data_IF_801777060767
#
_entry.id   IF_801777060767
#
_cell.length_a   1.000
_cell.length_b   1.000
_cell.length_c   1.000
_cell.angle_alpha   90.00
_cell.angle_beta   90.00
_cell.angle_gamma   90.00
#
_symmetry.space_group_name_H-M   'P 1'
#
loop_
_entity.id
_entity.type
_entity.pdbx_description
1 polymer ?
#
# COMPACT_ATOMS: atom_id res chain seq x y z
N UNK A 1 31.07 76.04 -21.96
CA UNK A 1 30.42 75.99 -20.08
C UNK A 1 31.07 75.49 -19.05
N UNK A 2 31.65 75.76 -18.27
CA UNK A 2 32.20 74.85 -17.05
C UNK A 2 31.16 74.34 -16.06
N UNK A 3 31.65 72.65 -16.14
CA UNK A 3 30.65 72.16 -15.16
C UNK A 3 31.11 72.38 -13.90
N UNK A 4 30.37 72.63 -12.62
CA UNK A 4 31.19 72.61 -11.31
C UNK A 4 31.18 71.16 -10.39
N UNK A 5 32.51 71.23 -10.26
CA UNK A 5 33.12 70.06 -9.13
C UNK A 5 32.29 69.01 -8.44
N UNK A 6 32.15 68.08 -8.00
CA UNK A 6 31.85 67.37 -7.63
C UNK A 6 31.21 67.44 -5.76
N UNK A 7 29.91 67.37 -5.52
CA UNK A 7 29.53 67.76 -3.82
C UNK A 7 29.94 66.28 -3.20
N UNK A 8 31.05 66.50 -2.55
CA UNK A 8 30.98 65.34 -1.43
C UNK A 8 30.37 65.78 -0.18
N UNK A 9 29.59 64.57 0.39
CA UNK A 9 28.56 64.71 1.06
C UNK A 9 29.24 64.79 2.79
N UNK A 10 29.52 66.00 3.38
CA UNK A 10 30.03 66.03 4.34
C UNK A 10 29.04 65.95 5.45
N UNK A 11 28.85 64.44 5.85
CA UNK A 11 28.28 64.23 7.08
C UNK A 11 28.25 65.05 8.18
N UNK A 12 27.50 65.59 8.94
CA UNK A 12 27.83 66.11 9.79
C UNK A 12 28.30 65.49 11.11
N UNK A 13 29.73 65.49 11.88
CA UNK A 13 30.40 64.68 12.55
C UNK A 13 29.34 64.26 14.11
N UNK A 14 28.17 64.94 14.35
CA UNK A 14 27.32 64.11 15.58
C UNK A 14 26.26 62.98 14.67
N UNK A 15 26.16 62.87 13.18
CA UNK A 15 25.30 61.88 12.73
C UNK A 15 25.97 60.72 12.41
N UNK A 16 27.50 60.70 12.35
CA UNK A 16 28.66 59.74 12.14
C UNK A 16 28.60 59.44 13.77
N UNK A 17 28.53 59.43 14.36
CA UNK A 17 28.32 59.07 16.21
C UNK A 17 27.12 58.29 16.32
N UNK A 18 26.18 58.52 15.96
CA UNK A 18 24.58 58.37 16.47
C UNK A 18 24.82 56.86 15.55
N UNK A 19 25.33 56.91 14.54
CA UNK A 19 25.24 55.33 13.35
C UNK A 19 26.66 54.35 14.33
N UNK A 20 27.82 54.99 14.63
CA UNK A 20 28.77 54.28 14.84
C UNK A 20 28.26 53.44 16.42
N UNK A 21 27.13 54.53 17.11
CA UNK A 21 26.62 53.73 18.30
C UNK A 21 25.55 52.42 18.32
N UNK A 22 24.86 52.50 16.76
CA UNK A 22 24.06 51.36 16.69
C UNK A 22 24.97 50.30 15.73
N UNK A 23 25.97 50.31 15.47
CA UNK A 23 27.33 49.27 15.33
C UNK A 23 27.85 48.89 16.65
N UNK A 24 27.58 48.37 17.19
CA UNK A 24 27.80 47.92 18.33
C UNK A 24 28.03 46.60 18.09
N UNK A 25 29.43 45.96 18.11
CA UNK A 25 30.12 44.71 17.30
C UNK A 25 29.23 43.69 17.84
N UNK A 26 28.63 43.19 17.62
CA UNK A 26 27.78 41.80 18.08
C UNK A 26 28.57 40.95 18.88
N UNK A 27 28.93 40.73 19.99
CA UNK A 27 29.49 39.91 20.83
C UNK A 27 29.26 38.48 20.16
N UNK A 28 30.75 37.65 20.22
CA UNK A 28 30.58 36.61 19.52
C UNK A 28 29.51 35.72 19.91
N UNK A 29 29.08 36.15 21.07
CA UNK A 29 28.16 35.27 21.53
C UNK A 29 26.51 35.30 21.00
N UNK A 30 26.08 36.54 20.54
CA UNK A 30 25.22 37.05 20.26
C UNK A 30 25.25 36.79 18.51
N UNK A 31 26.09 36.54 18.16
CA UNK A 31 26.45 36.16 16.57
C UNK A 31 26.07 34.75 16.85
N UNK A 32 26.41 33.94 17.42
CA UNK A 32 26.49 32.79 17.95
C UNK A 32 24.98 32.35 17.96
N UNK A 33 24.02 32.84 18.77
CA UNK A 33 23.00 32.78 19.08
C UNK A 33 22.27 33.36 17.70
N UNK A 34 22.58 33.76 16.99
CA UNK A 34 21.67 34.60 15.46
C UNK A 34 21.68 33.58 14.41
N UNK A 35 23.32 33.07 14.18
CA UNK A 35 23.36 31.55 13.73
C UNK A 35 22.41 30.33 13.45
N UNK A 36 22.81 29.99 15.46
CA UNK A 36 22.08 28.98 16.02
C UNK A 36 20.28 29.19 15.34
N UNK A 37 19.45 30.30 15.70
CA UNK A 37 18.16 31.14 15.04
C UNK A 37 18.00 30.52 13.62
N UNK A 38 18.96 31.13 13.10
CA UNK A 38 18.54 30.74 10.82
C UNK A 38 19.25 29.51 10.90
N UNK A 39 19.67 29.18 11.21
CA UNK A 39 20.08 27.75 10.87
C UNK A 39 18.90 26.58 11.38
N UNK A 40 18.21 26.94 12.55
CA UNK A 40 17.04 25.98 12.58
C UNK A 40 15.87 26.94 11.86
N UNK A 41 15.67 28.13 12.05
CA UNK A 41 14.64 28.32 10.83
C UNK A 41 14.09 27.72 9.48
N UNK A 42 15.83 27.78 9.31
CA UNK A 42 16.06 26.85 8.14
C UNK A 42 15.89 25.48 7.67
N UNK A 43 16.35 24.89 8.75
CA UNK A 43 15.73 23.56 8.88
C UNK A 43 14.43 23.23 8.96
N UNK A 44 13.05 24.12 9.92
CA UNK A 44 11.79 23.73 10.20
C UNK A 44 11.82 24.31 8.49
N UNK A 45 11.95 25.20 7.77
CA UNK A 45 11.58 25.87 6.29
C UNK A 45 11.57 24.05 5.26
N UNK A 46 12.74 23.73 5.48
CA UNK A 46 12.99 22.49 4.71
C UNK A 46 11.96 21.11 5.77
N UNK A 47 11.99 20.86 6.45
CA UNK A 47 11.29 19.51 7.21
C UNK A 47 9.46 20.06 6.63
N UNK A 48 8.92 21.25 6.56
CA UNK A 48 7.82 21.89 6.46
C UNK A 48 7.76 21.30 4.86
N UNK A 49 8.58 21.67 4.21
CA UNK A 49 9.14 21.27 2.45
C UNK A 49 8.68 19.98 2.62
N UNK A 50 9.41 19.09 3.04
CA UNK A 50 9.82 17.66 3.21
C UNK A 50 8.45 16.92 3.19
N UNK A 51 7.92 17.13 4.68
CA UNK A 51 6.71 16.80 5.10
C UNK A 51 5.39 16.80 3.91
N UNK A 52 5.47 17.97 3.64
CA UNK A 52 4.47 18.60 2.29
C UNK A 52 4.28 17.65 1.21
N UNK A 53 5.43 17.66 0.63
CA UNK A 53 5.77 16.52 -0.62
C UNK A 53 5.76 15.59 -0.42
N UNK A 54 6.04 14.95 0.71
CA UNK A 54 5.81 13.35 1.31
C UNK A 54 4.64 12.84 1.75
N UNK A 55 4.11 14.74 2.37
CA UNK A 55 2.81 14.51 3.08
C UNK A 55 1.48 14.22 1.05
N UNK A 56 1.40 15.10 0.03
CA UNK A 56 0.94 14.98 -1.17
C UNK A 56 1.22 13.17 -1.57
N UNK A 57 2.60 12.89 -1.82
CA UNK A 57 3.03 11.11 -2.47
C UNK A 57 1.85 10.60 -1.46
N UNK A 58 2.42 10.34 -0.24
CA UNK A 58 0.91 9.59 0.57
C UNK A 58 -0.10 9.29 0.16
N UNK A 59 -0.59 10.47 0.72
CA UNK A 59 -2.17 10.77 0.71
C UNK A 59 -2.62 10.35 -1.14
N UNK A 60 -1.88 10.48 -2.02
CA UNK A 60 -2.29 10.25 -3.41
C UNK A 60 -2.36 8.59 -3.46
N UNK A 61 -1.38 8.16 -3.46
CA UNK A 61 -1.35 6.59 -2.90
C UNK A 61 -1.86 5.78 -1.95
N UNK A 62 -1.52 6.39 -0.33
CA UNK A 62 -2.87 6.29 0.58
C UNK A 62 -3.96 5.95 0.28
N UNK A 63 -4.83 7.46 -0.53
CA UNK A 63 -6.06 7.13 -0.96
C UNK A 63 -6.40 5.97 -1.95
N UNK A 64 -5.56 5.66 -3.23
CA UNK A 64 -5.64 4.74 -3.35
C UNK A 64 -5.67 3.63 -3.22
N UNK A 65 -4.87 3.29 -1.69
CA UNK A 65 -4.68 2.13 -0.83
C UNK A 65 -5.92 1.93 -0.15
N UNK A 66 -6.58 3.29 0.65
CA UNK A 66 -7.34 3.37 1.06
C UNK A 66 -9.06 2.79 0.42
N UNK A 67 -9.21 3.52 -0.59
CA UNK A 67 -10.06 2.85 -1.47
C UNK A 67 -10.12 1.04 -1.65
N UNK A 68 -9.03 0.49 -1.88
CA UNK A 68 -9.03 -0.72 -2.11
C UNK A 68 -9.11 -1.63 -1.55
N UNK A 69 -8.18 -1.08 0.03
CA UNK A 69 -9.11 -1.98 1.36
C UNK A 69 -10.20 -1.65 2.46
N UNK A 70 -10.76 -0.48 2.01
CA UNK A 70 -12.30 -0.32 2.07
C UNK A 70 -13.07 -1.05 1.22
N UNK A 71 -12.89 -1.62 -0.07
CA UNK A 71 -13.64 -2.87 -0.98
C UNK A 71 -13.15 -4.17 -0.50
N UNK A 72 -11.71 -4.60 -0.32
CA UNK A 72 -11.56 -5.79 0.61
C UNK A 72 -12.19 -5.79 1.86
N UNK A 73 -12.19 -4.48 2.33
CA UNK A 73 -13.23 -4.98 3.78
C UNK A 73 -14.53 -5.47 3.62
N UNK A 74 -15.23 -4.88 2.44
CA UNK A 74 -17.19 -5.10 2.70
C UNK A 74 -17.43 -6.39 1.27
N UNK A 75 -16.26 -7.57 1.25
CA UNK A 75 -16.23 -8.97 0.80
C UNK A 75 -17.06 -9.42 1.14
N UNK A 76 -17.06 -9.48 2.54
CA UNK A 76 -17.58 -10.51 3.67
C UNK A 76 -18.38 -9.66 4.38
N UNK A 77 -19.56 -10.61 4.89
CA UNK A 77 -20.60 -9.90 5.90
C UNK A 77 -20.13 -9.16 7.02
N UNK A 78 -20.39 -8.14 7.41
CA UNK A 78 -22.11 -7.95 7.50
C UNK A 78 -22.61 -7.22 6.74
N UNK A 79 -21.37 -6.16 5.85
CA UNK A 79 -21.54 -4.90 5.16
C UNK A 79 -21.33 -5.32 3.95
N UNK A 80 -21.59 -5.75 3.58
CA UNK A 80 -20.98 -6.22 1.95
C UNK A 80 -21.69 -5.50 0.95
N UNK A 81 -20.48 -5.20 -0.04
CA UNK A 81 -20.96 -4.41 -1.28
C UNK A 81 -20.99 -5.53 -2.61
N UNK A 82 -21.89 -5.64 -2.83
CA UNK A 82 -22.10 -6.57 -4.15
C UNK A 82 -21.11 -6.30 -5.04
N UNK A 83 -20.13 -7.28 -5.25
CA UNK A 83 -19.27 -6.63 -6.44
C UNK A 83 -19.77 -6.97 -7.71
N UNK A 84 -20.89 -7.10 -8.42
CA UNK A 84 -22.06 -7.86 -9.34
C UNK A 84 -22.48 -9.14 -9.56
N UNK A 85 -22.80 -9.82 -10.11
CA UNK A 85 -22.81 -11.26 -10.62
C UNK A 85 -21.42 -11.82 -10.53
N UNK A 86 -20.86 -12.37 -10.32
CA UNK A 86 -19.66 -13.47 -10.64
C UNK A 86 -19.78 -13.31 -11.68
N UNK A 87 -18.83 -13.13 -13.00
CA UNK A 87 -18.96 -13.51 -14.44
C UNK A 87 -18.36 -15.09 -14.60
N UNK A 88 -19.04 -16.54 -13.67
CA UNK A 88 -18.72 -17.16 -13.82
C UNK A 88 -19.39 -17.66 -15.53
N UNK A 89 -18.45 -17.69 -16.38
CA UNK A 89 -18.55 -18.10 -17.65
C UNK A 89 -18.76 -19.89 -17.06
N UNK A 90 -19.11 -20.85 -17.56
CA UNK A 90 -19.56 -22.38 -17.37
C UNK A 90 -19.69 -22.38 -18.93
N UNK A 91 -19.20 -23.26 -19.29
CA UNK A 91 -19.14 -24.07 -20.51
C UNK A 91 -18.21 -25.42 -20.27
N UNK A 92 -19.16 -26.43 -20.94
CA UNK A 92 -19.48 -27.54 -20.95
C UNK A 92 -18.41 -27.89 -22.34
N UNK A 93 -17.69 -28.16 -22.33
CA UNK A 93 -16.98 -29.04 -23.42
C UNK A 93 -17.02 -30.59 -23.57
N UNK A 94 -17.50 -30.99 -24.79
CA UNK A 94 -17.57 -32.38 -25.08
C UNK A 94 -15.88 -32.88 -25.79
N UNK A 95 -15.57 -34.49 -25.26
CA UNK A 95 -14.42 -34.61 -25.06
C UNK A 95 -14.26 -35.11 -26.69
N UNK A 96 -13.53 -34.77 -27.24
CA UNK A 96 -13.32 -35.66 -28.98
C UNK A 96 -12.89 -37.44 -28.53
N UNK A 97 -13.62 -37.99 -28.75
CA UNK A 97 -13.48 -39.33 -28.74
C UNK A 97 -13.83 -39.78 -27.03
N UNK A 98 -12.27 -41.36 -26.90
CA UNK A 98 -12.40 -41.68 -25.85
C UNK A 98 -12.56 -41.10 -24.38
N UNK A 99 -12.86 -41.47 -22.98
CA UNK A 99 -12.66 -40.20 -21.82
C UNK A 99 -11.17 -40.40 -21.32
N UNK A 100 -10.47 -39.10 -21.09
CA UNK A 100 -9.22 -39.73 -20.78
C UNK A 100 -8.76 -40.54 -19.53
N UNK A 101 -7.60 -40.89 -19.39
CA UNK A 101 -7.41 -42.27 -18.55
C UNK A 101 -6.81 -41.82 -17.48
N UNK A 102 -6.03 -40.50 -17.32
CA UNK A 102 -5.34 -39.60 -16.49
C UNK A 102 -6.13 -38.56 -16.07
N UNK A 103 -5.93 -37.59 -14.69
CA UNK A 103 -5.80 -36.66 -14.88
C UNK A 103 -4.70 -35.51 -16.20
N UNK A 104 -3.78 -36.01 -15.85
CA UNK A 104 -2.63 -35.40 -16.65
C UNK A 104 -2.80 -35.28 -18.29
N UNK A 105 -3.72 -36.03 -18.47
CA UNK A 105 -3.94 -36.61 -20.14
C UNK A 105 -5.23 -35.31 -20.50
N UNK A 106 -6.20 -35.52 -19.28
CA UNK A 106 -7.15 -34.04 -19.43
C UNK A 106 -6.61 -32.87 -19.12
N UNK A 107 -5.39 -32.55 -18.39
CA UNK A 107 -4.89 -31.48 -18.03
C UNK A 107 -4.16 -31.02 -19.64
N UNK A 108 -3.30 -31.65 -20.39
CA UNK A 108 -2.74 -31.56 -21.48
C UNK A 108 -3.89 -30.84 -22.42
N UNK A 109 -5.15 -31.87 -22.57
CA UNK A 109 -5.66 -31.49 -23.81
C UNK A 109 -6.37 -30.66 -23.26
N UNK A 110 -6.75 -29.91 -22.48
CA UNK A 110 -6.87 -28.88 -22.35
C UNK A 110 -6.28 -27.59 -22.36
N UNK A 111 -4.59 -27.96 -21.59
CA UNK A 111 -3.93 -26.90 -21.97
C UNK A 111 -3.99 -26.37 -23.73
N UNK A 112 -3.95 -27.50 -24.60
CA UNK A 112 -3.92 -26.99 -26.36
C UNK A 112 -5.16 -26.96 -26.70
N UNK A 113 -6.39 -27.20 -26.09
CA UNK A 113 -7.38 -26.62 -26.76
C UNK A 113 -8.11 -25.19 -26.35
N UNK A 114 -7.47 -24.87 -25.16
CA UNK A 114 -7.61 -23.03 -24.28
C UNK A 114 -6.47 -22.62 -24.30
N UNK A 115 -5.64 -23.07 -25.19
CA UNK A 115 -4.00 -22.35 -25.91
C UNK A 115 -3.15 -21.69 -24.67
N UNK A 116 -3.43 -22.76 -23.15
CA UNK A 116 -2.77 -22.21 -22.25
C UNK A 116 -1.49 -22.79 -21.90
N UNK A 117 -0.69 -21.76 -23.06
CA UNK A 117 0.80 -22.41 -23.24
C UNK A 117 1.89 -22.30 -22.00
N UNK A 118 1.45 -21.15 -21.44
CA UNK A 118 2.18 -20.51 -20.52
C UNK A 118 1.62 -20.36 -19.10
N UNK A 119 0.84 -21.52 -18.92
CA UNK A 119 -0.05 -21.42 -17.45
C UNK A 119 0.45 -22.32 -16.08
N UNK A 120 0.42 -21.95 -14.89
CA UNK A 120 0.84 -23.07 -13.80
C UNK A 120 -1.09 -23.89 -13.86
N UNK A 121 -0.35 -25.21 -13.57
CA UNK A 121 -1.52 -25.86 -12.56
C UNK A 121 -1.73 -26.64 -11.73
N UNK A 122 -3.00 -26.57 -10.96
CA UNK A 122 -3.14 -27.57 -10.14
C UNK A 122 -3.95 -28.71 -10.48
N UNK A 123 -3.47 -29.38 -10.01
CA UNK A 123 -4.75 -31.07 -9.89
C UNK A 123 -5.48 -31.72 -8.49
N UNK A 124 -6.17 -31.60 -8.31
CA UNK A 124 -6.94 -32.38 -7.52
C UNK A 124 -7.51 -33.86 -7.82
N UNK A 125 -7.30 -34.99 -7.45
CA UNK A 125 -7.76 -35.77 -7.90
C UNK A 125 -8.78 -36.21 -5.89
N UNK A 126 -10.26 -36.45 -6.48
CA UNK A 126 -11.07 -37.06 -5.40
C UNK A 126 -11.49 -38.76 -5.74
N UNK A 127 -11.10 -39.84 -5.17
CA UNK A 127 -11.37 -40.93 -5.47
C UNK A 127 -13.16 -41.50 -5.47
N UNK A 128 -13.04 -42.31 -5.93
CA UNK A 128 -14.31 -43.23 -6.24
C UNK A 128 -15.14 -43.34 -4.39
N UNK A 129 -15.81 -42.68 -3.94
CA UNK A 129 -16.40 -42.86 -2.77
C UNK A 129 -18.03 -43.09 -2.71
N UNK A 130 -18.44 -43.86 -2.08
CA UNK A 130 -20.15 -44.23 -1.27
C UNK A 130 -20.71 -43.15 -0.70
N UNK A 131 -21.23 -43.00 -1.38
CA UNK A 131 -22.14 -41.11 -0.64
C UNK A 131 -23.45 -41.37 -0.53
N UNK A 132 -24.38 -41.16 0.60
CA UNK A 132 -25.48 -41.32 0.66
C UNK A 132 -26.47 -40.24 0.03
N UNK A 133 -27.39 -40.44 -1.09
CA UNK A 133 -28.58 -40.61 -1.03
C UNK A 133 -29.86 -40.34 -0.55
N UNK A 134 -30.58 -40.00 0.08
CA UNK A 134 -31.68 -40.25 1.05
C UNK A 134 -31.37 -41.78 1.94
N UNK A 135 -32.26 -42.59 1.39
CA UNK A 135 -32.28 -44.05 1.91
C UNK A 135 -31.36 -44.54 0.74
N UNK A 136 -30.49 -44.60 0.02
CA UNK A 136 -29.65 -45.20 -0.39
C UNK A 136 -28.10 -44.98 -0.91
N UNK A 137 -27.18 -45.92 -0.50
CA UNK A 137 -26.07 -45.52 -0.83
C UNK A 137 -25.77 -45.71 -2.64
N UNK A 138 -24.91 -44.83 -2.85
CA UNK A 138 -24.67 -44.48 -4.55
C UNK A 138 -22.98 -44.34 -4.47
N UNK A 139 -22.37 -45.33 -5.28
CA UNK A 139 -20.97 -44.97 -5.33
C UNK A 139 -20.99 -43.39 -6.36
N UNK A 140 -20.18 -42.59 -6.00
CA UNK A 140 -19.90 -41.60 -6.70
C UNK A 140 -18.57 -41.77 -7.14
N UNK A 141 -18.51 -41.83 -8.67
CA UNK A 141 -17.56 -41.95 -9.37
C UNK A 141 -16.17 -41.22 -9.59
N UNK A 142 -14.97 -41.41 -9.58
CA UNK A 142 -13.55 -40.44 -9.39
C UNK A 142 -13.96 -39.07 -10.26
N UNK A 143 -13.66 -38.11 -9.32
CA UNK A 143 -13.80 -36.69 -9.77
C UNK A 143 -12.52 -35.67 -9.63
N UNK A 144 -12.09 -35.43 -10.82
CA UNK A 144 -11.15 -34.48 -11.27
C UNK A 144 -11.20 -33.54 -11.40
N UNK A 145 -10.35 -32.53 -10.38
CA UNK A 145 -10.12 -30.58 -10.38
C UNK A 145 -8.97 -30.37 -10.93
N UNK A 146 -9.11 -30.10 -12.27
CA UNK A 146 -7.98 -28.99 -12.96
C UNK A 146 -7.98 -27.63 -12.97
N UNK A 147 -7.31 -26.60 -11.87
CA UNK A 147 -7.07 -25.63 -11.86
C UNK A 147 -5.93 -24.87 -12.80
N UNK A 148 -6.32 -23.84 -13.65
CA UNK A 148 -5.86 -23.49 -14.31
C UNK A 148 -5.01 -22.26 -14.72
N UNK A 149 -3.97 -21.40 -13.94
CA UNK A 149 -3.68 -20.51 -13.63
C UNK A 149 -3.01 -19.51 -15.05
N UNK A 150 -3.48 -18.42 -15.02
CA UNK A 150 -2.69 -17.15 -16.24
C UNK A 150 -2.96 -15.52 -15.26
N UNK A 151 -2.03 -14.63 -15.96
CA UNK A 151 -2.53 -13.39 -15.18
C UNK A 151 -3.62 -12.78 -16.22
N UNK A 152 -4.73 -12.72 -15.70
CA UNK A 152 -5.54 -12.35 -15.64
C UNK A 152 -7.19 -13.09 -16.18
N UNK A 153 -6.82 -14.43 -16.01
CA UNK A 153 -7.68 -15.31 -15.91
C UNK A 153 -7.57 -16.45 -15.31
N UNK A 154 -8.48 -17.41 -14.47
CA UNK A 154 -8.21 -18.81 -13.93
C UNK A 154 -9.58 -19.19 -14.67
N UNK A 155 -9.19 -20.93 -15.13
CA UNK A 155 -10.44 -21.57 -15.38
C UNK A 155 -10.26 -23.14 -14.25
N UNK A 156 -11.63 -23.39 -13.81
CA UNK A 156 -11.41 -24.48 -13.31
C UNK A 156 -12.32 -25.52 -14.19
N UNK A 157 -11.49 -26.17 -14.48
CA UNK A 157 -11.87 -27.89 -15.52
C UNK A 157 -12.89 -28.31 -13.97
N UNK A 158 -14.10 -29.39 -14.33
CA UNK A 158 -14.53 -30.44 -13.62
C UNK A 158 -14.86 -31.70 -14.31
N UNK A 159 -14.57 -32.45 -13.94
CA UNK A 159 -14.45 -33.78 -14.70
C UNK A 159 -14.67 -35.04 -13.80
N UNK A 160 -16.02 -36.01 -14.05
CA UNK A 160 -16.53 -37.01 -13.17
C UNK A 160 -15.98 -38.37 -14.29
N UNK A 161 -15.24 -39.25 -13.93
CA UNK A 161 -14.81 -39.87 -14.51
C UNK A 161 -15.60 -41.04 -15.34
N UNK A 162 -15.82 -41.79 -16.69
CA UNK A 162 -16.82 -41.91 -17.54
C UNK A 162 -17.84 -41.16 -18.16
N UNK A 163 -17.90 -39.57 -17.80
CA UNK A 163 -18.24 -38.68 -18.45
C UNK A 163 -17.71 -37.96 -19.79
N UNK A 164 -18.79 -37.68 -20.54
CA UNK A 164 -18.49 -37.64 -22.06
C UNK A 164 -17.97 -35.88 -22.13
N UNK A 165 -18.68 -35.24 -21.04
CA UNK A 165 -18.71 -33.88 -20.97
C UNK A 165 -17.14 -33.35 -19.90
N UNK A 166 -16.88 -32.05 -19.87
CA UNK A 166 -15.83 -31.83 -18.69
C UNK A 166 -17.21 -30.04 -18.66
N UNK A 167 -17.31 -29.97 -17.55
CA UNK A 167 -17.54 -28.71 -17.20
C UNK A 167 -16.06 -27.91 -16.89
N UNK A 168 -16.34 -26.54 -17.89
CA UNK A 168 -15.39 -25.71 -17.31
C UNK A 168 -16.06 -24.28 -17.22
N UNK A 169 -15.62 -24.06 -15.67
CA UNK A 169 -15.55 -22.52 -14.93
C UNK A 169 -14.58 -21.69 -15.28
N UNK A 170 -14.78 -20.73 -16.05
CA UNK A 170 -13.80 -19.54 -16.46
C UNK A 170 -14.66 -18.24 -14.99
N UNK A 171 -13.54 -18.01 -14.46
CA UNK A 171 -13.63 -16.99 -13.63
C UNK A 171 -12.93 -15.94 -13.69
N UNK A 172 -14.11 -14.95 -14.64
CA UNK A 172 -13.38 -13.42 -14.70
C UNK A 172 -13.01 -12.66 -13.55
N UNK A 173 -11.77 -11.94 -13.37
CA UNK A 173 -11.34 -11.43 -12.33
C UNK A 173 -12.37 -10.04 -12.53
N UNK A 174 -13.51 -10.20 -11.04
CA UNK A 174 -14.51 -9.03 -11.21
C UNK A 174 -13.85 -7.76 -10.43
N UNK A 175 -14.00 -6.44 -10.91
CA UNK A 175 -13.07 -5.14 -10.39
C UNK A 175 -12.77 -4.87 -9.01
N UNK A 176 -13.75 -6.00 -7.93
CA UNK A 176 -13.70 -6.49 -6.75
C UNK A 176 -12.29 -7.09 -6.52
N UNK A 177 -12.34 -8.43 -7.10
CA UNK A 177 -11.01 -9.41 -7.57
C UNK A 177 -10.09 -8.80 -7.52
N UNK A 178 -9.97 -7.96 -8.09
CA UNK A 178 -8.55 -6.97 -8.92
C UNK A 178 -8.47 -5.79 -7.94
N UNK A 179 -8.94 -5.29 -7.14
CA UNK A 179 -9.01 -4.13 -6.05
C UNK A 179 -8.47 -4.75 -4.79
N UNK A 180 -8.97 -6.45 -4.57
CA UNK A 180 -8.38 -6.69 -3.06
C UNK A 180 -6.97 -7.33 -4.08
N UNK A 181 -6.50 -7.81 -5.15
CA UNK A 181 -5.40 -8.31 -5.13
C UNK A 181 -4.00 -7.57 -5.01
N UNK A 182 -4.98 -6.21 -5.63
CA UNK A 182 -3.79 -5.10 -5.38
C UNK A 182 -3.65 -4.69 -4.20
N UNK A 183 -4.20 -4.54 -3.27
CA UNK A 183 -4.19 -4.36 -1.81
C UNK A 183 -3.41 -5.26 -1.42
N UNK A 184 -3.90 -7.01 -1.81
CA UNK A 184 -2.90 -7.95 -0.96
C UNK A 184 -1.34 -8.52 -0.92
N UNK A 185 -1.14 -7.56 -2.45
CA UNK A 185 0.22 -7.82 -3.39
C UNK A 185 0.23 -9.05 -3.98
N UNK A 186 -1.13 -10.11 -3.97
CA UNK A 186 -1.22 -11.16 -4.88
C UNK A 186 -0.92 -10.79 -5.92
N UNK A 187 0.52 -11.69 -6.78
CA UNK A 187 0.70 -11.83 -8.33
C UNK A 187 0.69 -10.53 -8.93
N UNK A 188 1.47 -9.98 -8.74
CA UNK A 188 2.15 -8.18 -8.51
C UNK A 188 3.74 -8.46 -8.73
N UNK A 189 3.91 -8.09 -9.69
CA UNK A 189 5.34 -7.38 -10.02
C UNK A 189 6.47 -6.61 -9.15
N UNK A 190 7.71 -7.12 -9.09
CA UNK A 190 9.04 -6.37 -7.99
C UNK A 190 8.54 -4.82 -8.41
N UNK A 191 8.20 -4.10 -9.42
CA UNK A 191 7.87 -2.82 -9.44
C UNK A 191 6.71 -2.75 -8.50
N UNK A 192 5.80 -3.44 -8.14
CA UNK A 192 4.79 -3.14 -7.28
C UNK A 192 4.91 -2.68 -5.94
N UNK A 193 6.22 -3.84 -5.33
CA UNK A 193 6.56 -4.41 -4.46
C UNK A 193 7.47 -2.74 -3.73
N UNK A 194 8.19 -2.51 -5.10
CA UNK A 194 8.75 -1.03 -4.75
C UNK A 194 7.83 -0.05 -4.28
N UNK A 195 6.90 0.33 -5.34
CA UNK A 195 5.42 0.98 -4.70
C UNK A 195 5.36 1.37 -3.54
N UNK A 196 4.53 -0.10 -3.11
CA UNK A 196 4.50 -0.17 -1.22
C UNK A 196 5.26 0.10 -0.78
N UNK A 197 6.78 -0.16 -1.02
CA UNK A 197 7.51 0.69 0.05
C UNK A 197 8.14 1.93 0.19
N UNK A 198 7.21 2.47 -1.02
CA UNK A 198 7.46 3.71 -1.09
C UNK A 198 6.49 4.62 -0.21
N UNK A 199 5.56 3.74 -0.05
CA UNK A 199 3.64 4.29 0.51
C UNK A 199 4.34 3.93 2.36
N UNK A 200 5.12 3.28 2.58
CA UNK A 200 5.87 2.41 3.71
C UNK A 200 6.35 3.38 3.91
N UNK A 201 7.27 3.75 3.28
CA UNK A 201 8.63 5.00 3.76
C UNK A 201 7.61 6.66 4.28
N UNK A 202 6.90 6.33 3.06
CA UNK A 202 6.23 7.99 3.40
C UNK A 202 5.70 7.93 4.53
N UNK A 203 4.57 7.39 5.22
CA UNK A 203 4.31 7.04 6.18
C UNK A 203 4.95 6.77 7.60
N UNK A 204 6.12 6.32 7.33
CA UNK A 204 7.15 6.40 8.61
C UNK A 204 7.65 7.89 8.21
N UNK A 205 7.94 8.63 7.21
CA UNK A 205 9.33 9.73 7.05
C UNK A 205 7.80 10.51 7.41
N UNK A 206 6.44 10.74 7.23
CA UNK A 206 5.52 12.00 7.58
C UNK A 206 5.27 11.93 9.12
N UNK A 207 4.96 10.38 9.70
CA UNK A 207 4.92 10.37 11.37
C UNK A 207 6.57 11.22 11.83
N UNK A 208 7.40 11.08 11.49
CA UNK A 208 9.04 10.90 11.99
C UNK A 208 8.59 12.65 11.69
N UNK A 209 8.67 13.43 10.80
CA UNK A 209 9.03 15.06 10.17
C UNK A 209 7.45 15.59 11.44
N UNK A 210 6.62 15.04 11.25
CA UNK A 210 5.24 15.55 12.15
C UNK A 210 5.75 15.82 13.21
N UNK A 211 6.28 14.60 14.10
CA UNK A 211 6.72 14.85 15.29
C UNK A 211 7.73 15.88 15.11
N UNK A 212 9.03 15.91 14.58
CA UNK A 212 9.96 16.90 14.57
C UNK A 212 9.04 18.06 14.29
N UNK A 213 8.28 18.16 13.45
CA UNK A 213 7.54 19.92 13.22
C UNK A 213 7.10 20.09 14.82
N UNK A 214 6.35 19.03 15.15
CA UNK A 214 5.55 19.47 16.34
C UNK A 214 5.88 19.86 17.72
N UNK A 215 7.29 19.31 17.96
CA UNK A 215 7.76 19.43 19.10
C UNK A 215 8.95 20.66 18.32
N UNK A 216 9.84 21.33 17.52
CA UNK A 216 10.39 21.96 17.22
C UNK A 216 9.41 23.78 17.47
N UNK A 217 7.71 23.32 17.24
CA UNK A 217 7.25 24.48 17.20
C UNK A 217 6.69 24.45 18.46
N UNK A 218 6.23 23.40 19.32
CA UNK A 218 5.29 23.56 20.73
C UNK A 218 6.83 22.86 22.08
N UNK A 219 8.04 23.27 21.82
CA UNK A 219 8.93 22.85 22.77
C UNK A 219 8.61 22.57 24.30
N UNK A 220 8.29 24.10 25.33
CA UNK A 220 7.20 24.28 26.36
C UNK A 220 6.82 23.23 26.18
N UNK A 221 5.21 22.86 25.25
CA UNK A 221 3.93 21.92 25.50
C UNK A 221 4.52 20.59 25.51
N UNK A 222 5.93 20.36 24.37
CA UNK A 222 6.54 18.62 24.25
C UNK A 222 7.23 18.45 25.96
N UNK A 223 7.67 19.05 26.18
CA UNK A 223 8.15 18.71 27.69
C UNK A 223 7.21 18.43 28.75
N UNK A 224 6.19 19.26 28.79
CA UNK A 224 4.78 18.64 29.58
C UNK A 224 4.26 17.27 28.95
N UNK A 225 4.18 17.21 27.97
CA UNK A 225 3.55 15.97 27.29
C UNK A 225 4.23 14.59 27.17
N UNK A 226 5.62 14.61 27.74
CA UNK A 226 6.44 13.86 27.79
C UNK A 226 6.61 13.86 29.29
N UNK A 227 6.61 14.58 30.31
CA UNK A 227 6.27 14.11 31.63
C UNK A 227 5.11 13.99 32.08
N UNK A 228 4.26 13.97 32.08
CA UNK A 228 3.27 13.74 32.19
C UNK A 228 2.30 11.99 31.18
N UNK A 229 3.15 12.28 30.19
CA UNK A 229 3.21 10.58 29.51
C UNK A 229 4.10 9.50 30.59
N UNK A 230 5.31 9.73 30.40
CA UNK A 230 6.35 8.76 31.21
C UNK A 230 5.46 8.81 32.89
N UNK A 231 4.96 9.79 33.63
CA UNK A 231 4.33 9.36 34.98
C UNK A 231 3.06 8.51 34.85
N UNK A 232 2.31 8.68 33.49
CA UNK A 232 1.07 7.29 33.19
C UNK A 232 1.96 6.37 33.09
N UNK A 233 2.33 6.20 32.19
CA UNK A 233 2.91 5.06 31.88
C UNK A 233 4.13 4.27 32.71
N UNK A 234 4.71 4.66 33.89
CA UNK A 234 5.05 4.50 35.40
C UNK A 234 4.42 3.73 36.12
N UNK A 235 3.25 5.04 36.49
CA UNK A 235 1.88 4.42 37.31
C UNK A 235 1.14 3.36 36.86
N UNK A 236 1.09 2.56 35.38
CA UNK A 236 0.09 1.76 34.31
C UNK A 236 0.88 0.45 34.66
N UNK A 237 2.52 0.85 35.37
CA UNK A 237 3.31 -0.43 34.85
C UNK A 237 3.61 -0.59 36.47
N UNK A 238 3.30 0.37 37.50
CA UNK A 238 3.59 -0.44 38.66
C UNK A 238 2.40 -0.74 39.06
N UNK A 239 0.93 0.04 38.64
CA UNK A 239 -0.36 -1.12 39.11
C UNK A 239 -0.16 -2.50 38.37
N UNK A 240 0.03 -2.78 37.29
CA UNK A 240 0.16 -3.93 36.37
C UNK A 240 0.98 -4.93 36.80
N UNK A 241 2.09 -4.04 37.56
CA UNK A 241 3.33 -5.51 38.28
C UNK A 241 2.81 -5.66 39.64
N UNK A 242 2.23 -4.72 40.23
CA UNK A 242 1.38 -5.48 41.58
C UNK A 242 0.12 -6.36 41.87
#
# INVERSE_FOLDING_TARGET
MNAPESIEPTLPTGIATRYASVARALDETELAARRQRSRRATFIKWLRKVHGWVGLWGAVLGLMFGVTGFVMNHRAGPLRISPGLPQVSEVQLTLPGAPPATPAKLEAWLRQQLQFDNGRSRIRKEAAQPVEWGDRSVVQPEHWQIMLFRPGANVTAEYWVGSRTVALKRNDNSLMMTLTNLHRGVGMSLVWVLVMDTIAGSMILLSLTGVLLWTELNKRRTIAVVLIGASIAAALFAGLSS
#
